data_IF_943892850642
#
_entry.id   IF_943892850642
#
_cell.length_a   1.000
_cell.length_b   1.000
_cell.length_c   1.000
_cell.angle_alpha   90.00
_cell.angle_beta   90.00
_cell.angle_gamma   90.00
#
_symmetry.space_group_name_H-M   'P 1'
#
loop_
_entity.id
_entity.type
_entity.pdbx_description
1 polymer ?
#
# COMPACT_ATOMS: atom_id res chain seq x y z
N UNK A 1 -9.02 22.60 -6.45
CA UNK A 1 -8.52 21.06 -5.40
C UNK A 1 -8.95 19.73 -5.58
N UNK A 2 -8.80 19.02 -6.76
CA UNK A 2 -10.39 18.04 -6.91
C UNK A 2 -9.68 16.37 -6.71
N UNK A 3 -7.95 16.62 -6.25
CA UNK A 3 -7.16 15.84 -6.71
C UNK A 3 -6.62 14.99 -5.35
N UNK A 4 -6.79 15.50 -4.09
CA UNK A 4 -7.07 15.49 -2.61
C UNK A 4 -7.90 13.95 -2.55
N UNK A 5 -8.38 12.73 -2.35
CA UNK A 5 -8.50 11.74 -2.07
C UNK A 5 -9.34 11.40 -0.85
N UNK A 6 -11.01 11.23 -0.60
CA UNK A 6 -11.39 11.75 -0.13
C UNK A 6 -11.21 10.21 0.96
N UNK A 7 -12.11 10.37 2.15
CA UNK A 7 -11.21 8.93 3.18
C UNK A 7 -12.29 8.81 4.42
N UNK A 8 -13.30 8.02 4.97
CA UNK A 8 -13.72 7.65 6.22
C UNK A 8 -13.33 7.06 7.12
N UNK A 9 -12.08 6.43 7.01
CA UNK A 9 -11.52 6.16 8.16
C UNK A 9 -11.56 4.71 8.60
N UNK A 10 -12.37 3.84 7.21
CA UNK A 10 -12.81 2.49 7.05
C UNK A 10 -11.48 1.75 7.03
N UNK A 11 -11.51 0.96 7.61
CA UNK A 11 -10.02 -0.62 7.71
C UNK A 11 -9.63 -0.59 6.21
N UNK A 12 -10.72 -1.40 5.28
CA UNK A 12 -10.45 -1.81 4.17
C UNK A 12 -10.35 -1.13 3.20
N UNK A 13 -10.66 0.29 3.12
CA UNK A 13 -9.53 1.24 2.06
C UNK A 13 -8.65 1.97 2.53
N UNK A 14 -8.12 1.52 3.57
CA UNK A 14 -7.20 2.11 4.40
C UNK A 14 -5.52 2.14 3.42
N UNK A 15 -5.61 1.21 2.68
CA UNK A 15 -4.55 0.57 2.14
C UNK A 15 -4.24 1.86 1.02
N UNK A 16 -5.69 1.35 0.26
CA UNK A 16 -5.42 2.41 -1.27
C UNK A 16 -5.47 3.71 -0.84
N UNK A 17 -5.84 4.41 0.36
CA UNK A 17 -5.69 5.82 0.33
C UNK A 17 -4.74 5.89 0.43
N UNK A 18 -3.65 5.44 1.43
CA UNK A 18 -2.42 5.83 2.14
C UNK A 18 -1.30 5.73 0.39
N UNK A 19 -1.42 4.67 -0.36
CA UNK A 19 -0.91 4.48 -1.50
C UNK A 19 -1.35 5.80 -2.25
N UNK A 20 -2.45 6.10 -2.63
CA UNK A 20 -2.57 7.31 -3.73
C UNK A 20 -2.04 8.97 -2.66
N UNK A 21 -2.01 8.92 -1.44
CA UNK A 21 -1.27 9.80 -0.69
C UNK A 21 -0.07 10.26 -0.90
N UNK A 22 0.53 8.39 -0.53
CA UNK A 22 2.18 8.55 -1.09
C UNK A 22 2.85 9.28 -2.64
N UNK A 23 1.74 8.79 -3.70
CA UNK A 23 1.57 8.82 -4.56
C UNK A 23 1.84 10.29 -4.87
N UNK A 24 0.81 11.09 -4.16
CA UNK A 24 1.17 12.75 -4.49
C UNK A 24 1.93 13.39 -4.00
N UNK A 25 2.25 13.07 -2.74
CA UNK A 25 3.45 13.64 -1.66
C UNK A 25 4.76 13.40 -2.34
N UNK A 26 4.96 12.34 -3.04
CA UNK A 26 6.31 12.52 -3.68
C UNK A 26 6.71 13.07 -4.93
N UNK A 27 5.37 13.92 -5.56
CA UNK A 27 5.63 14.54 -6.56
C UNK A 27 6.72 15.89 -6.14
N UNK A 28 6.35 16.25 -5.12
CA UNK A 28 6.81 17.55 -4.36
C UNK A 28 6.70 17.96 -2.99
N UNK A 29 7.77 18.61 -2.32
CA UNK A 29 7.74 19.17 -1.10
C UNK A 29 6.30 19.71 -0.84
N UNK A 30 5.85 21.05 -1.71
CA UNK A 30 4.60 21.76 -1.67
C UNK A 30 3.30 20.92 -1.60
N UNK A 31 3.22 19.81 -2.48
CA UNK A 31 2.68 18.94 -2.68
C UNK A 31 2.37 18.33 -1.29
N UNK A 32 3.53 17.51 -0.77
CA UNK A 32 3.41 16.84 0.47
C UNK A 32 2.54 17.99 1.38
N UNK A 33 3.14 18.98 2.02
CA UNK A 33 2.53 19.71 3.16
C UNK A 33 1.11 20.13 2.44
N UNK A 34 0.45 20.43 1.47
CA UNK A 34 -1.02 20.81 0.76
C UNK A 34 -1.73 19.43 1.48
N UNK A 35 -0.83 18.50 0.93
CA UNK A 35 -2.13 17.44 1.67
C UNK A 35 -1.92 17.07 2.80
N UNK A 36 -1.33 17.58 3.90
CA UNK A 36 -1.25 17.28 5.25
C UNK A 36 -2.27 18.33 6.23
N UNK A 37 -2.52 19.11 5.27
CA UNK A 37 -3.40 21.18 5.28
C UNK A 37 -4.54 20.57 5.20
N UNK A 38 -4.54 19.70 3.94
CA UNK A 38 -6.47 19.89 3.36
C UNK A 38 -6.59 18.59 2.99
N UNK A 39 -6.24 17.55 3.41
CA UNK A 39 -6.46 16.20 3.49
C UNK A 39 -7.91 15.70 4.69
N UNK A 40 -7.45 16.20 5.63
CA UNK A 40 -8.77 16.25 6.54
C UNK A 40 -9.80 16.80 6.11
N UNK A 41 -10.30 17.78 5.25
CA UNK A 41 -11.36 18.40 4.45
C UNK A 41 -12.15 17.66 3.71
N UNK A 42 -11.41 16.40 3.37
CA UNK A 42 -12.18 15.68 3.00
C UNK A 42 -12.48 14.38 3.67
N UNK A 43 -11.69 14.51 4.31
CA UNK A 43 -12.95 13.29 5.47
C UNK A 43 -14.14 12.81 5.91
N UNK A 44 -14.26 11.52 6.61
CA UNK A 44 -15.78 11.59 6.76
C UNK A 44 -15.77 10.95 8.05
N UNK A 45 -16.80 10.30 8.49
CA UNK A 45 -16.79 8.90 9.91
C UNK A 45 -15.63 9.27 10.49
N UNK A 46 -15.31 7.99 10.87
CA UNK A 46 -14.16 7.45 11.90
C UNK A 46 -13.01 8.64 11.55
N UNK A 47 -12.82 8.58 10.35
CA UNK A 47 -11.20 9.20 9.95
C UNK A 47 -11.57 11.09 10.18
N UNK A 48 -12.66 11.65 10.30
CA UNK A 48 -13.30 12.83 10.70
C UNK A 48 -12.88 13.04 12.22
N UNK A 49 -13.84 12.20 13.04
CA UNK A 49 -13.86 11.95 14.04
C UNK A 49 -12.43 11.98 14.77
N UNK A 50 -12.20 10.90 14.86
CA UNK A 50 -10.37 11.01 14.74
C UNK A 50 -9.08 12.30 14.30
N UNK A 51 -9.63 13.43 13.59
CA UNK A 51 -9.08 14.54 13.43
C UNK A 51 -9.79 15.54 14.21
N UNK A 52 -11.11 15.92 15.02
CA UNK A 52 -11.48 16.81 15.25
C UNK A 52 -11.42 16.37 16.73
N UNK A 53 -11.42 15.43 17.51
CA UNK A 53 -10.43 14.73 18.58
C UNK A 53 -9.25 15.29 18.98
N UNK A 54 -8.44 15.47 18.00
CA UNK A 54 -6.82 15.57 18.23
C UNK A 54 -6.67 17.25 18.64
N UNK A 55 -5.72 17.34 19.98
CA UNK A 55 -5.39 18.58 20.45
C UNK A 55 -4.95 19.63 19.36
N UNK A 56 -5.15 21.12 19.34
CA UNK A 56 -4.27 21.95 18.15
C UNK A 56 -3.16 21.91 18.04
N UNK A 57 -2.01 21.44 18.80
CA UNK A 57 -1.06 21.19 19.07
C UNK A 57 -0.25 19.65 17.81
N UNK A 58 -1.46 18.98 18.31
CA UNK A 58 -1.03 17.72 17.56
C UNK A 58 -1.72 18.03 15.72
N UNK A 59 -2.44 18.62 15.75
CA UNK A 59 -3.27 18.52 14.32
C UNK A 59 -2.09 19.92 13.77
N UNK A 60 -1.52 20.99 14.69
CA UNK A 60 -0.81 21.67 13.90
C UNK A 60 0.77 21.12 13.66
N UNK A 61 1.21 20.07 14.53
CA UNK A 61 2.13 19.12 14.05
C UNK A 61 2.32 18.17 12.60
N UNK A 62 0.70 17.25 12.86
CA UNK A 62 0.50 16.93 11.71
C UNK A 62 0.63 17.64 10.22
N UNK A 63 -0.40 18.67 10.19
CA UNK A 63 -0.41 19.60 8.87
C UNK A 63 1.31 20.02 8.83
N UNK A 64 2.09 19.88 8.84
CA UNK A 64 3.22 20.34 8.24
C UNK A 64 3.98 19.46 7.28
N UNK A 65 3.32 18.21 7.05
CA UNK A 65 3.72 17.29 5.48
C UNK A 65 3.14 16.19 5.73
N UNK A 66 2.98 15.54 4.71
CA UNK A 66 2.17 14.02 4.33
C UNK A 66 2.75 12.91 5.44
N UNK A 67 4.30 12.94 5.85
CA UNK A 67 4.84 11.87 6.14
C UNK A 67 4.81 12.01 8.14
N UNK A 68 4.66 12.96 8.49
CA UNK A 68 3.94 13.44 9.84
C UNK A 68 2.58 13.18 9.79
N UNK A 69 1.79 13.15 9.40
CA UNK A 69 0.31 13.05 8.94
C UNK A 69 0.10 11.37 8.86
N UNK A 70 0.83 11.12 8.25
CA UNK A 70 0.76 9.48 7.94
C UNK A 70 0.99 8.70 9.07
N UNK A 71 2.26 9.37 9.84
CA UNK A 71 2.73 8.41 11.03
C UNK A 71 1.52 8.69 12.00
N UNK A 72 0.72 9.89 12.19
CA UNK A 72 -0.79 10.00 12.91
C UNK A 72 -1.74 8.53 12.67
N UNK A 73 -1.64 8.83 11.01
CA UNK A 73 -2.97 7.72 10.38
C UNK A 73 -2.16 6.15 10.68
N UNK A 74 -1.12 6.23 10.90
CA UNK A 74 -0.60 4.75 11.09
C UNK A 74 -0.53 4.53 12.97
N UNK A 75 -0.51 5.29 13.71
CA UNK A 75 -0.32 5.01 14.58
C UNK A 75 -2.00 5.22 15.50
N UNK A 76 -2.72 5.40 15.11
CA UNK A 76 -4.57 5.13 15.14
C UNK A 76 -5.14 4.15 14.56
N UNK A 77 -5.08 4.26 13.22
CA UNK A 77 -5.85 3.55 12.15
C UNK A 77 -5.39 1.94 12.17
N UNK A 78 -3.56 2.08 11.70
CA UNK A 78 -3.15 0.97 11.69
C UNK A 78 -2.61 -0.30 12.90
N UNK A 79 -3.93 -0.28 14.18
CA UNK A 79 -3.49 -1.14 15.11
C UNK A 79 -3.73 -2.86 15.02
N UNK A 80 -2.91 -3.49 16.50
CA UNK A 80 -2.45 -4.31 16.27
C UNK A 80 -3.53 -5.27 15.44
N UNK A 81 -5.19 -5.34 15.71
CA UNK A 81 -6.54 -6.21 15.29
C UNK A 81 -5.95 -5.84 13.60
N UNK A 82 -6.10 -4.35 12.77
CA UNK A 82 -5.64 -4.25 11.45
C UNK A 82 -5.23 -4.80 11.18
N UNK A 83 -3.65 -4.74 11.52
CA UNK A 83 -2.74 -5.37 11.19
C UNK A 83 -2.91 -6.98 11.09
N UNK A 84 -3.54 -7.59 11.94
CA UNK A 84 -3.37 -9.00 11.86
C UNK A 84 -4.31 -9.24 11.30
N UNK A 85 -5.82 -8.78 10.65
CA UNK A 85 -6.64 -8.83 9.79
C UNK A 85 -5.95 -8.77 8.39
N UNK A 86 -5.88 -7.50 8.00
CA UNK A 86 -4.96 -7.05 6.90
C UNK A 86 -3.74 -8.22 6.64
N UNK A 87 -2.96 -8.96 7.42
CA UNK A 87 -1.77 -9.80 7.01
C UNK A 87 -2.75 -11.34 6.79
N UNK A 88 -3.38 -11.78 7.55
CA UNK A 88 -4.16 -12.52 7.15
C UNK A 88 -4.86 -12.74 5.44
N UNK A 89 -5.13 -11.50 5.31
CA UNK A 89 -5.93 -10.87 3.77
C UNK A 89 -4.91 -11.10 3.23
N UNK A 90 -3.51 -10.55 3.31
CA UNK A 90 -2.64 -10.82 2.30
C UNK A 90 -2.15 -12.04 2.40
N UNK A 91 -1.94 -13.13 2.96
CA UNK A 91 -1.75 -14.48 3.15
C UNK A 91 -2.21 -15.40 2.39
N UNK A 92 -3.59 -14.64 2.82
CA UNK A 92 -4.72 -15.58 1.81
C UNK A 92 -5.04 -15.43 0.33
N UNK A 93 -4.40 -14.29 -0.35
CA UNK A 93 -4.50 -13.65 -1.38
C UNK A 93 -3.70 -14.25 -2.45
N UNK A 94 -4.57 -15.04 -3.24
CA UNK A 94 -4.12 -15.61 -4.48
C UNK A 94 -4.39 -15.21 -5.74
N UNK A 95 -3.78 -15.73 -6.73
CA UNK A 95 -3.62 -15.33 -8.41
C UNK A 95 -5.22 -15.71 -8.74
N UNK A 96 -5.68 -14.53 -9.53
CA UNK A 96 -6.94 -14.58 -9.82
C UNK A 96 -8.45 -15.27 -8.69
N UNK A 97 -8.20 -14.95 -7.51
CA UNK A 97 -9.06 -14.98 -6.77
C UNK A 97 -10.49 -14.24 -6.83
N UNK A 98 -11.46 -14.23 -6.15
CA UNK A 98 -12.98 -13.97 -6.49
C UNK A 98 -12.68 -12.22 -5.95
N UNK A 99 -12.91 -11.65 -6.89
CA UNK A 99 -12.86 -9.94 -7.46
C UNK A 99 -11.93 -9.85 -8.20
N UNK A 100 -10.99 -10.36 -8.65
CA UNK A 100 -9.61 -10.58 -9.00
C UNK A 100 -9.41 -11.38 -10.04
N UNK A 101 -10.71 -12.39 -10.90
CA UNK A 101 -11.20 -13.14 -11.70
C UNK A 101 -9.75 -13.03 -13.22
N UNK A 102 -9.69 -11.73 -13.27
CA UNK A 102 -9.49 -11.52 -15.03
C UNK A 102 -7.99 -10.93 -14.16
N UNK A 103 -7.26 -10.92 -13.33
CA UNK A 103 -6.15 -10.31 -12.96
C UNK A 103 -4.87 -11.32 -13.58
N UNK A 104 -3.82 -10.05 -13.91
CA UNK A 104 -2.79 -10.54 -14.64
C UNK A 104 -1.87 -11.04 -13.86
N UNK A 105 -0.76 -11.38 -13.75
CA UNK A 105 0.90 -11.82 -13.03
C UNK A 105 1.45 -10.46 -12.78
N UNK A 106 1.35 -9.60 -13.20
CA UNK A 106 1.82 -8.07 -13.17
C UNK A 106 0.64 -7.17 -12.07
N UNK A 107 -0.78 -7.51 -12.22
CA UNK A 107 -1.66 -7.09 -11.54
C UNK A 107 -1.48 -7.79 -10.16
N UNK A 108 -1.50 -9.06 -9.94
CA UNK A 108 -1.28 -9.78 -8.66
C UNK A 108 -0.06 -9.27 -7.73
N UNK A 109 0.93 -9.00 -8.75
CA UNK A 109 1.93 -8.85 -8.16
C UNK A 109 2.45 -7.31 -7.43
N UNK A 110 1.49 -6.88 -8.72
CA UNK A 110 1.42 -5.14 -7.90
C UNK A 110 0.55 -5.22 -6.72
N UNK A 111 -0.61 -5.70 -6.61
CA UNK A 111 -1.46 -5.87 -5.72
C UNK A 111 -0.60 -6.33 -4.11
N UNK A 112 0.24 -7.53 -4.64
CA UNK A 112 0.80 -7.76 -3.32
C UNK A 112 1.92 -6.59 -2.67
N UNK A 113 1.97 -6.24 -3.78
CA UNK A 113 3.62 -4.87 -3.20
C UNK A 113 2.89 -4.07 -2.70
N UNK A 114 1.73 -3.66 -2.81
CA UNK A 114 0.72 -2.13 -1.91
C UNK A 114 0.49 -2.77 -0.67
N UNK A 115 0.40 -3.86 -0.52
CA UNK A 115 -0.10 -4.72 0.73
C UNK A 115 1.23 -4.89 1.61
N UNK A 116 2.35 -5.39 0.92
CA UNK A 116 3.43 -5.13 1.61
C UNK A 116 4.03 -4.52 1.96
N UNK A 117 4.06 -3.21 1.71
CA UNK A 117 4.67 -1.67 1.41
C UNK A 117 4.16 -1.26 3.07
N UNK A 118 2.74 -1.37 2.98
CA UNK A 118 1.87 -0.46 4.05
C UNK A 118 2.09 -1.31 5.09
N UNK A 119 1.84 -2.83 5.31
CA UNK A 119 1.94 -3.58 6.28
C UNK A 119 3.32 -3.81 6.96
N UNK A 120 4.43 -3.60 6.48
CA UNK A 120 5.96 -4.05 7.18
C UNK A 120 6.43 -2.42 7.19
N UNK A 121 6.08 -1.99 6.25
CA UNK A 121 7.09 0.06 6.42
C UNK A 121 8.57 -0.52 5.63
N UNK A 122 8.67 -1.44 4.50
CA UNK A 122 9.36 -1.54 3.95
C UNK A 122 10.38 -0.34 3.35
N UNK A 123 11.30 -0.13 3.76
CA UNK A 123 12.27 0.91 3.04
C UNK A 123 12.53 1.03 1.59
N UNK A 124 12.61 1.44 1.00
CA UNK A 124 12.98 1.17 -0.33
C UNK A 124 14.21 0.68 -0.76
N UNK A 125 14.85 1.06 0.05
CA UNK A 125 16.41 0.27 0.26
C UNK A 125 16.84 -1.30 0.68
N UNK A 126 15.50 -1.82 1.19
CA UNK A 126 15.67 -3.15 1.81
C UNK A 126 14.62 -4.41 0.27
N UNK A 127 15.02 -4.19 -0.87
CA UNK A 127 14.49 -4.82 -1.67
C UNK A 127 14.34 -6.28 -2.07
N UNK A 128 15.45 -6.65 -1.09
CA UNK A 128 15.55 -8.36 -0.99
C UNK A 128 14.36 -9.02 0.26
N UNK A 129 14.24 -8.42 0.96
CA UNK A 129 12.87 -8.41 1.84
C UNK A 129 11.41 -8.17 1.53
N UNK A 130 11.53 -7.26 0.93
CA UNK A 130 10.55 -6.54 -0.19
C UNK A 130 9.94 -7.67 -1.31
N UNK A 131 10.95 -8.40 -1.99
CA UNK A 131 10.32 -9.06 -2.71
C UNK A 131 9.98 -10.14 -2.25
N UNK A 132 10.97 -11.32 -0.94
CA UNK A 132 10.81 -12.15 -0.19
C UNK A 132 8.94 -12.27 -0.07
N UNK A 133 8.79 -10.86 0.51
CA UNK A 133 7.63 -10.67 1.17
C UNK A 133 6.30 -10.90 -0.18
N UNK A 134 6.25 -9.99 -1.09
CA UNK A 134 5.80 -10.35 -2.21
C UNK A 134 5.61 -11.48 -2.70
N UNK A 135 6.57 -12.67 -3.02
CA UNK A 135 6.68 -13.84 -3.22
C UNK A 135 6.25 -14.72 -2.34
N UNK A 136 6.15 -14.32 -1.19
CA UNK A 136 4.96 -15.51 0.16
C UNK A 136 4.05 -16.04 -0.60
N UNK A 137 3.85 -17.36 -0.74
CA UNK A 137 3.10 -17.93 -0.92
C UNK A 137 2.61 -18.14 -2.56
N UNK A 138 3.46 -17.49 -3.77
CA UNK A 138 3.11 -17.65 -4.58
C UNK A 138 2.79 -18.89 -5.45
N UNK A 139 2.26 -19.21 -6.38
CA UNK A 139 2.10 -20.35 -7.00
C UNK A 139 3.22 -20.89 -7.15
N UNK A 140 3.32 -22.42 -6.51
CA UNK A 140 4.59 -23.02 -6.96
C UNK A 140 5.36 -23.41 -8.14
N UNK A 141 4.04 -23.21 -9.28
CA UNK A 141 4.90 -23.35 -10.60
C UNK A 141 5.33 -22.21 -10.87
N UNK A 142 5.49 -20.86 -10.57
CA UNK A 142 5.74 -19.76 -10.67
C UNK A 142 7.05 -19.41 -10.22
N UNK A 143 7.56 -20.38 -9.31
CA UNK A 143 8.78 -20.06 -8.25
C UNK A 143 9.79 -19.95 -9.22
N UNK A 144 9.73 -21.21 -10.28
CA UNK A 144 11.12 -21.05 -11.33
C UNK A 144 11.44 -20.19 -12.09
N UNK A 145 10.11 -18.93 -12.35
CA UNK A 145 10.14 -18.10 -13.30
C UNK A 145 10.62 -16.80 -12.61
N UNK A 146 9.77 -16.83 -11.37
CA UNK A 146 9.79 -15.39 -10.27
C UNK A 146 10.74 -15.90 -8.72
N UNK A 147 11.38 -15.32 -8.91
CA UNK A 147 12.61 -15.56 -7.90
C UNK A 147 13.75 -14.57 -7.23
N UNK A 148 13.74 -14.44 -6.09
CA UNK A 148 14.71 -12.93 -5.78
C UNK A 148 16.42 -13.05 -6.24
N UNK A 149 16.69 -14.40 -6.88
CA UNK A 149 17.74 -14.65 -7.47
C UNK A 149 18.00 -13.93 -8.89
N UNK A 150 16.71 -14.59 -10.08
CA UNK A 150 16.39 -14.08 -10.91
C UNK A 150 15.97 -12.44 -10.99
N UNK A 151 15.20 -11.85 -10.33
CA UNK A 151 14.79 -10.84 -10.08
C UNK A 151 15.16 -10.00 -8.70
N UNK A 152 16.28 -9.78 -8.74
CA UNK A 152 16.65 -9.15 -7.56
C UNK A 152 16.21 -7.76 -7.03
N UNK A 153 15.36 -6.74 -8.23
CA UNK A 153 14.39 -5.80 -7.46
C UNK A 153 12.86 -5.72 -7.93
N UNK A 154 12.03 -5.07 -7.56
CA UNK A 154 10.69 -5.48 -7.80
C UNK A 154 10.17 -4.97 -8.96
N UNK A 155 11.09 -3.71 -9.49
CA UNK A 155 11.38 -3.54 -11.09
C UNK A 155 11.11 -4.83 -11.97
N UNK A 156 12.54 -5.29 -11.78
CA UNK A 156 12.78 -6.56 -12.93
C UNK A 156 11.94 -8.09 -12.40
N UNK A 157 10.96 -7.85 -11.08
CA UNK A 157 10.11 -8.24 -11.08
C UNK A 157 8.70 -8.47 -11.69
N UNK A 158 8.80 -7.54 -11.89
CA UNK A 158 7.52 -7.10 -12.78
C UNK A 158 7.72 -7.31 -14.31
N UNK A 159 8.61 -6.89 -14.78
CA UNK A 159 9.15 -7.06 -15.96
C UNK A 159 9.24 -8.34 -16.53
N UNK A 160 9.91 -9.49 -15.68
CA UNK A 160 9.90 -10.74 -15.93
C UNK A 160 8.10 -11.44 -15.51
N UNK A 161 7.31 -10.66 -14.99
CA UNK A 161 5.74 -11.48 -15.07
C UNK A 161 5.28 -10.86 -15.94
N UNK A 162 5.84 -9.60 -17.03
CA UNK A 162 5.21 -9.26 -18.08
C UNK A 162 5.74 -9.75 -19.36
N UNK A 163 7.07 -10.24 -19.25
CA UNK A 163 8.11 -10.84 -20.36
C UNK A 163 7.19 -12.41 -20.60
N UNK A 164 6.89 -12.93 -19.32
CA UNK A 164 6.21 -14.35 -19.38
C UNK A 164 5.02 -14.58 -19.01
N UNK A 165 3.81 -13.46 -19.31
CA UNK A 165 2.14 -13.50 -18.70
C UNK A 165 1.70 -14.84 -19.08
N UNK A 166 2.07 -15.04 -20.52
CA UNK A 166 1.40 -16.22 -20.77
C UNK A 166 1.93 -17.59 -20.32
N UNK A 167 3.18 -17.56 -20.04
CA UNK A 167 3.58 -19.24 -19.40
C UNK A 167 2.96 -19.33 -17.93
N UNK A 168 2.85 -17.62 -17.14
CA UNK A 168 2.51 -18.02 -15.94
C UNK A 168 1.00 -18.08 -15.70
N UNK A 169 0.55 -18.08 -16.82
CA UNK A 169 -1.35 -17.75 -16.76
C UNK A 169 -1.58 -19.41 -17.34
N UNK A 170 -0.81 -19.95 -17.93
CA UNK A 170 -1.35 -21.45 -18.62
C UNK A 170 -0.79 -22.41 -17.39
N UNK A 171 -0.42 -22.21 -16.65
CA UNK A 171 0.12 -23.32 -15.38
C UNK A 171 -0.55 -23.71 -13.88
#
# INVERSE_FOLDING_TARGET
MSVIPSWDGKGENLIDYVISMNELAEKSIPLSQGLATWAPSKWSGKAKDWWEALTPPAREYFRQDWPKLLMGIRNFFMNSEWKAFRKKEFEDMVFRQRGYSLETPVQYIQRRKRYAIILYNYDENDSSALINTILYNIHDSWKSTLNIRTCPTVDQLIDRAMEQEESLIAL
#
